data_IF_109502663528
#
_entry.id   IF_109502663528
#
_cell.length_a   1.000
_cell.length_b   1.000
_cell.length_c   1.000
_cell.angle_alpha   90.00
_cell.angle_beta   90.00
_cell.angle_gamma   90.00
#
_symmetry.space_group_name_H-M   'P 1'
#
loop_
_entity.id
_entity.type
_entity.pdbx_description
1 polymer ?
#
# COMPACT_ATOMS: atom_id res chain seq x y z
N UNK A 1 -29.55 -18.88 21.44
CA UNK A 1 -29.02 -16.99 21.44
C UNK A 1 -27.11 -17.67 21.80
N UNK A 2 -26.22 -17.21 20.70
CA UNK A 2 -25.21 -17.80 21.18
C UNK A 2 -24.87 -16.74 22.23
N UNK A 3 -23.94 -16.92 23.37
CA UNK A 3 -23.77 -16.44 24.56
C UNK A 3 -22.69 -15.06 24.45
N UNK A 4 -22.27 -14.74 23.60
CA UNK A 4 -21.25 -13.25 22.86
C UNK A 4 -22.46 -12.93 21.83
N UNK A 5 -23.50 -12.35 21.72
CA UNK A 5 -24.59 -11.43 20.68
C UNK A 5 -25.52 -10.32 21.99
N UNK A 6 -25.10 -9.42 21.72
CA UNK A 6 -25.68 -8.25 22.40
C UNK A 6 -26.71 -7.56 21.71
N UNK A 7 -28.01 -6.83 22.11
CA UNK A 7 -28.08 -6.07 21.38
C UNK A 7 -27.68 -4.87 21.57
N UNK A 8 -27.92 -4.13 20.32
CA UNK A 8 -26.98 -2.32 20.65
C UNK A 8 -27.23 -1.24 21.67
N UNK A 9 -28.64 -1.83 22.15
CA UNK A 9 -28.99 -1.20 23.53
C UNK A 9 -28.34 -1.81 24.82
N UNK A 10 -27.71 -3.40 25.22
CA UNK A 10 -27.36 -4.12 25.84
C UNK A 10 -25.72 -3.40 25.62
N UNK A 11 -25.55 -3.23 24.47
CA UNK A 11 -23.81 -3.55 23.89
C UNK A 11 -23.43 -1.86 24.37
N UNK A 12 -24.44 -0.49 24.06
CA UNK A 12 -24.18 0.57 24.10
C UNK A 12 -24.25 0.76 26.14
N UNK A 13 -25.07 0.19 26.75
CA UNK A 13 -24.65 -0.03 28.44
C UNK A 13 -23.88 -0.55 29.02
N UNK A 14 -23.18 -0.85 28.15
CA UNK A 14 -21.86 -1.80 28.83
C UNK A 14 -20.31 -1.44 28.07
N UNK A 15 -20.53 -0.79 26.87
CA UNK A 15 -19.40 -0.28 26.49
C UNK A 15 -19.12 0.95 26.31
N UNK A 16 -20.53 2.17 25.99
CA UNK A 16 -20.64 3.47 26.00
C UNK A 16 -21.08 3.04 24.51
N UNK A 17 -21.08 4.61 24.13
CA UNK A 17 -21.95 5.35 23.05
C UNK A 17 -20.87 5.29 21.69
N UNK A 18 -19.57 5.76 21.93
CA UNK A 18 -18.81 6.56 20.86
C UNK A 18 -18.00 4.99 20.35
N UNK A 19 -17.84 5.24 19.68
CA UNK A 19 -16.78 3.72 18.79
C UNK A 19 -16.11 4.84 17.48
N UNK A 20 -15.49 3.66 16.94
CA UNK A 20 -14.71 4.42 15.95
C UNK A 20 -14.33 3.22 14.50
N UNK A 21 -14.10 3.60 13.21
CA UNK A 21 -13.31 2.59 12.37
C UNK A 21 -12.22 3.53 11.93
N UNK A 22 -11.18 2.49 11.12
CA UNK A 22 -10.36 3.54 10.28
C UNK A 22 -10.87 2.30 9.05
N UNK A 23 -10.71 3.74 8.12
CA UNK A 23 -10.86 3.51 6.70
C UNK A 23 -9.91 3.89 5.71
N UNK A 24 -10.12 3.47 4.56
CA UNK A 24 -9.36 4.19 3.64
C UNK A 24 -10.10 5.34 2.69
N UNK A 25 -9.51 6.66 1.97
CA UNK A 25 -9.57 7.08 1.34
C UNK A 25 -11.34 6.94 0.22
N UNK A 26 -11.31 5.24 -0.09
CA UNK A 26 -11.91 5.00 -1.03
C UNK A 26 -13.48 4.41 -0.27
N UNK A 27 -13.40 4.35 0.83
CA UNK A 27 -14.44 4.19 2.04
C UNK A 27 -15.04 2.67 1.78
N UNK A 28 -13.76 1.86 1.16
CA UNK A 28 -14.40 0.25 1.04
C UNK A 28 -13.38 -0.45 2.21
N UNK A 29 -14.08 -1.83 2.71
CA UNK A 29 -13.36 -2.61 3.34
C UNK A 29 -13.85 -4.09 3.45
N UNK A 30 -13.03 -4.95 2.83
CA UNK A 30 -13.56 -6.06 2.47
C UNK A 30 -14.47 -6.56 1.42
N UNK A 31 -14.50 -5.66 0.63
CA UNK A 31 -15.56 -5.34 -0.61
C UNK A 31 -16.90 -4.78 -0.06
N UNK A 32 -17.22 -4.27 0.86
CA UNK A 32 -18.48 -3.29 1.90
C UNK A 32 -17.95 -1.80 1.32
N UNK A 33 -18.83 -1.23 0.74
CA UNK A 33 -18.42 0.34 0.39
C UNK A 33 -19.42 0.55 1.70
N UNK A 34 -18.76 2.14 2.54
CA UNK A 34 -19.21 2.37 3.97
C UNK A 34 -19.71 3.66 3.22
N UNK A 35 -20.81 4.17 4.09
CA UNK A 35 -21.16 5.75 3.62
C UNK A 35 -21.68 6.39 4.80
N UNK A 36 -21.71 7.71 5.30
CA UNK A 36 -22.23 8.49 5.80
C UNK A 36 -23.87 8.10 5.90
N UNK A 37 -24.18 8.07 6.87
CA UNK A 37 -25.74 7.44 8.08
C UNK A 37 -25.50 5.89 7.84
N UNK A 38 -26.87 5.44 7.94
CA UNK A 38 -26.53 3.66 7.95
C UNK A 38 -26.10 2.77 7.18
N UNK A 39 -25.74 2.34 7.63
CA UNK A 39 -24.43 0.95 6.65
C UNK A 39 -25.23 -0.50 7.58
N UNK A 40 -25.57 -1.24 6.49
CA UNK A 40 -26.27 -2.55 6.96
C UNK A 40 -25.21 -3.51 6.18
N UNK A 41 -24.63 -4.68 6.54
CA UNK A 41 -24.11 -5.69 6.17
C UNK A 41 -25.55 -6.70 5.21
N UNK A 42 -25.07 -6.69 3.68
CA UNK A 42 -25.39 -7.43 2.66
C UNK A 42 -25.78 -9.44 3.13
N UNK A 43 -24.52 -9.43 4.00
CA UNK A 43 -24.94 -10.99 4.36
C UNK A 43 -25.42 -11.48 5.71
N UNK A 44 -25.66 -12.24 5.57
CA UNK A 44 -26.69 -13.03 7.01
C UNK A 44 -25.43 -12.48 8.36
N UNK A 45 -26.53 -11.87 9.53
CA UNK A 45 -25.23 -11.60 10.80
C UNK A 45 -24.47 -12.66 11.08
N UNK A 46 -23.10 -12.98 11.27
CA UNK A 46 -22.48 -14.17 11.67
C UNK A 46 -21.53 -13.55 12.96
N UNK A 47 -22.21 -14.48 13.98
CA UNK A 47 -21.53 -13.70 15.42
C UNK A 47 -20.00 -15.11 15.65
N UNK A 48 -18.96 -15.07 14.82
CA UNK A 48 -18.15 -15.89 14.79
C UNK A 48 -16.89 -14.77 14.36
N UNK A 49 -15.94 -14.79 15.21
CA UNK A 49 -14.53 -13.81 15.35
C UNK A 49 -13.77 -14.29 14.19
N UNK A 50 -12.49 -13.23 14.19
CA UNK A 50 -11.45 -13.41 13.07
C UNK A 50 -11.62 -13.23 11.77
N UNK A 51 -12.17 -11.79 11.23
CA UNK A 51 -12.14 -11.26 10.44
C UNK A 51 -13.33 -12.11 9.16
N UNK A 52 -14.11 -13.21 9.42
CA UNK A 52 -15.44 -14.10 8.50
C UNK A 52 -15.85 -12.65 7.54
N UNK A 53 -16.95 -12.78 7.08
CA UNK A 53 -18.20 -12.14 6.48
C UNK A 53 -18.92 -12.52 7.18
N UNK A 54 -19.97 -11.63 7.19
CA UNK A 54 -21.61 -11.55 8.09
C UNK A 54 -21.16 -10.95 9.27
N UNK A 55 -21.24 -9.35 9.09
CA UNK A 55 -21.27 -8.31 9.74
C UNK A 55 -19.95 -6.83 9.36
N UNK A 56 -20.20 -5.77 10.13
CA UNK A 56 -19.20 -4.65 10.03
C UNK A 56 -18.38 -4.47 11.23
N UNK A 57 -16.85 -4.79 10.69
CA UNK A 57 -16.36 -4.60 12.24
C UNK A 57 -15.81 -2.76 12.87
N UNK A 58 -16.00 -2.75 13.76
CA UNK A 58 -15.44 -1.59 14.40
C UNK A 58 -14.92 -1.45 16.02
N UNK A 59 -14.18 -0.45 16.42
CA UNK A 59 -13.79 -1.01 18.00
C UNK A 59 -13.69 0.49 18.72
N UNK A 60 -12.99 0.62 19.94
CA UNK A 60 -13.25 1.74 20.63
C UNK A 60 -12.04 2.08 20.68
N UNK A 61 -12.14 3.28 21.41
CA UNK A 61 -11.08 4.43 21.19
C UNK A 61 -9.66 3.65 21.74
N UNK A 62 -9.78 2.60 22.58
CA UNK A 62 -8.71 2.05 23.35
C UNK A 62 -7.80 1.19 22.39
N UNK A 63 -8.27 0.70 21.47
CA UNK A 63 -8.18 -0.17 20.66
C UNK A 63 -8.20 0.11 19.19
N UNK A 64 -8.21 1.10 18.97
CA UNK A 64 -8.36 2.10 17.29
C UNK A 64 -6.61 2.01 16.83
N UNK A 65 -5.68 2.59 18.13
CA UNK A 65 -4.15 2.03 17.77
C UNK A 65 -4.06 0.44 16.66
N UNK A 66 -4.63 -0.28 16.92
CA UNK A 66 -4.53 -1.75 16.16
C UNK A 66 -5.04 -1.93 14.88
N UNK A 67 -5.46 -0.63 14.44
CA UNK A 67 -6.23 -0.90 13.06
C UNK A 67 -6.02 0.40 12.44
N UNK A 68 -4.92 0.90 12.65
CA UNK A 68 -4.32 2.21 12.00
C UNK A 68 -3.76 1.92 10.24
N UNK A 69 -3.71 0.75 10.07
CA UNK A 69 -2.78 0.28 9.40
C UNK A 69 -3.79 0.00 8.24
N UNK A 70 -5.46 -0.26 8.44
CA UNK A 70 -6.25 -0.23 7.09
C UNK A 70 -6.63 0.72 6.48
N UNK A 71 -6.51 2.27 6.63
CA UNK A 71 -6.49 3.07 6.30
C UNK A 71 -6.15 4.44 6.41
N UNK A 72 -6.60 5.76 6.42
CA UNK A 72 -5.99 7.22 6.48
C UNK A 72 -7.36 7.81 7.13
N UNK A 73 -8.62 7.49 7.37
CA UNK A 73 -9.48 8.25 7.65
C UNK A 73 -10.09 7.55 9.38
N UNK A 74 -10.67 8.42 9.95
CA UNK A 74 -11.33 7.48 11.34
C UNK A 74 -12.90 7.72 11.13
N UNK A 75 -13.53 7.09 10.99
CA UNK A 75 -14.89 6.90 11.21
C UNK A 75 -16.01 6.98 12.71
N UNK A 76 -16.16 7.92 13.31
CA UNK A 76 -17.32 8.11 14.38
C UNK A 76 -18.29 6.99 13.79
N UNK A 77 -18.67 5.95 14.72
CA UNK A 77 -19.36 5.24 14.77
C UNK A 77 -20.51 5.31 15.65
N UNK A 78 -21.80 5.25 15.21
CA UNK A 78 -23.48 5.02 16.56
C UNK A 78 -23.42 3.51 16.12
N UNK A 79 -24.33 2.77 16.91
CA UNK A 79 -24.47 1.96 17.30
C UNK A 79 -26.00 1.98 17.30
N UNK A 80 -26.87 1.59 16.14
CA UNK A 80 -28.59 1.31 16.17
C UNK A 80 -29.42 0.33 17.66
N UNK A 81 -30.01 1.00 18.51
CA UNK A 81 -30.65 0.31 19.34
C UNK A 81 -30.57 -1.62 19.10
N UNK A 82 -31.09 -2.06 17.88
CA UNK A 82 -31.86 -2.98 17.51
C UNK A 82 -30.87 -3.77 16.62
N UNK A 83 -29.41 -3.38 16.79
CA UNK A 83 -28.14 -3.73 15.81
C UNK A 83 -27.92 -5.39 17.03
N UNK A 84 -27.56 -6.00 16.09
CA UNK A 84 -27.16 -7.57 16.79
C UNK A 84 -25.45 -7.41 16.46
N UNK A 85 -24.97 -7.80 17.81
CA UNK A 85 -23.54 -7.53 18.25
C UNK A 85 -22.76 -8.56 18.79
N UNK A 86 -21.54 -8.86 18.16
CA UNK A 86 -20.84 -9.69 18.49
C UNK A 86 -19.25 -9.28 19.01
N UNK A 87 -19.13 -9.64 20.01
CA UNK A 87 -18.13 -9.29 20.68
C UNK A 87 -16.31 -9.90 21.25
N UNK A 88 -15.59 -9.05 20.46
CA UNK A 88 -14.21 -9.53 20.09
C UNK A 88 -13.48 -8.98 21.39
N UNK A 89 -11.90 -9.21 21.16
CA UNK A 89 -11.13 -8.81 22.41
C UNK A 89 -10.93 -7.39 22.37
N UNK A 90 -10.30 -7.06 20.93
CA UNK A 90 -10.01 -5.36 20.77
C UNK A 90 -11.06 -4.89 19.68
N UNK A 91 -12.08 -5.43 18.98
CA UNK A 91 -13.06 -5.24 18.13
C UNK A 91 -14.71 -5.82 18.59
N UNK A 92 -15.61 -5.28 18.13
CA UNK A 92 -16.48 -5.90 17.80
C UNK A 92 -17.09 -5.74 16.24
N UNK A 93 -18.21 -6.43 16.23
CA UNK A 93 -18.66 -6.66 14.84
C UNK A 93 -20.40 -6.55 15.31
N UNK A 94 -21.59 -5.78 14.24
CA UNK A 94 -22.35 -5.80 14.18
C UNK A 94 -23.03 -5.99 12.31
N UNK A 95 -24.49 -6.47 12.82
CA UNK A 95 -25.21 -6.35 11.60
C UNK A 95 -25.25 -4.99 10.87
N UNK A 96 -25.52 -3.69 11.37
CA UNK A 96 -25.69 -2.49 11.07
C UNK A 96 -24.76 -1.37 11.84
N UNK A 97 -24.25 -0.59 11.12
CA UNK A 97 -23.82 0.58 11.84
C UNK A 97 -24.26 1.79 11.33
N UNK A 98 -23.80 3.42 11.88
CA UNK A 98 -24.18 4.63 11.83
C UNK A 98 -22.69 5.12 11.65
N UNK A 99 -22.33 5.73 10.60
CA UNK A 99 -21.33 6.50 10.69
C UNK A 99 -21.71 7.92 10.20
N UNK A 100 -21.75 8.59 11.41
CA UNK A 100 -21.99 9.94 11.61
C UNK A 100 -20.98 11.20 11.30
N UNK A 101 -19.31 10.53 11.34
CA UNK A 101 -18.58 11.74 10.88
C UNK A 101 -17.67 10.90 10.08
N UNK A 102 -17.09 11.50 9.32
CA UNK A 102 -15.68 10.96 9.05
C UNK A 102 -14.25 12.13 9.16
N UNK A 103 -13.18 11.43 10.16
CA UNK A 103 -12.14 12.68 10.07
C UNK A 103 -11.22 11.89 9.43
N UNK A 104 -10.70 13.48 8.46
CA UNK A 104 -9.71 13.39 7.97
C UNK A 104 -8.80 14.63 7.97
N UNK A 105 -9.01 15.09 8.03
CA UNK A 105 -8.11 16.31 8.96
C UNK A 105 -6.98 15.70 9.93
N UNK A 106 -6.08 16.11 9.73
CA UNK A 106 -4.69 16.26 11.00
C UNK A 106 -5.21 16.78 11.98
N UNK A 107 -5.78 18.22 12.22
CA UNK A 107 -6.15 18.70 13.06
C UNK A 107 -7.21 17.94 14.34
N UNK A 108 -8.01 17.50 13.25
CA UNK A 108 -9.01 16.87 14.28
C UNK A 108 -8.70 15.31 14.39
N UNK A 109 -7.87 14.62 13.74
CA UNK A 109 -7.19 12.93 14.40
C UNK A 109 -6.15 13.23 15.34
N UNK A 110 -5.52 14.46 15.14
CA UNK A 110 -4.41 14.85 16.63
C UNK A 110 -5.50 15.49 17.80
N UNK A 111 -6.60 15.70 17.75
CA UNK A 111 -7.39 16.17 18.62
C UNK A 111 -7.82 15.38 19.65
N UNK A 112 -8.11 13.84 18.92
CA UNK A 112 -8.85 12.76 19.21
C UNK A 112 -7.91 11.80 19.61
N UNK A 113 -6.85 11.97 19.31
CA UNK A 113 -5.33 11.15 19.86
C UNK A 113 -4.85 12.01 21.12
N UNK A 114 -5.12 13.30 21.38
CA UNK A 114 -4.83 14.01 22.68
C UNK A 114 -5.99 13.73 23.72
N UNK A 115 -6.72 13.72 23.34
CA UNK A 115 -7.58 13.36 24.04
C UNK A 115 -7.96 12.38 25.02
N UNK A 116 -7.43 11.46 24.18
CA UNK A 116 -8.34 10.38 24.70
C UNK A 116 -6.85 9.68 25.45
N UNK A 117 -5.76 9.96 25.42
CA UNK A 117 -4.44 9.84 26.23
C UNK A 117 -3.87 7.95 25.97
N UNK A 118 -3.80 7.76 24.97
CA UNK A 118 -3.72 6.24 23.69
C UNK A 118 -2.36 5.89 24.56
N UNK A 119 -2.44 5.00 24.79
CA UNK A 119 -0.62 3.96 25.14
C UNK A 119 0.35 4.28 23.69
N UNK A 120 0.97 4.49 24.43
CA UNK A 120 2.31 4.60 23.72
C UNK A 120 2.57 3.07 22.65
N UNK A 121 2.34 3.39 21.30
CA UNK A 121 3.04 2.62 20.57
C UNK A 121 3.21 2.99 19.53
N UNK A 122 4.45 2.26 18.36
CA UNK A 122 4.62 3.10 16.96
C UNK A 122 4.14 2.95 15.92
N UNK A 123 2.88 2.29 16.27
CA UNK A 123 1.90 2.56 15.11
C UNK A 123 1.28 4.13 14.81
N UNK A 124 1.37 4.93 16.08
CA UNK A 124 0.97 6.37 15.43
C UNK A 124 1.72 7.05 14.42
N UNK A 125 3.43 6.79 14.93
CA UNK A 125 4.34 7.84 14.46
C UNK A 125 4.30 7.48 12.69
N UNK A 126 4.16 5.58 12.42
CA UNK A 126 3.93 5.14 11.55
C UNK A 126 2.64 5.83 10.40
N UNK A 127 1.73 6.20 11.00
CA UNK A 127 0.35 6.29 10.88
C UNK A 127 0.57 7.93 10.39
N UNK A 128 1.01 8.48 11.29
CA UNK A 128 1.33 10.10 10.96
C UNK A 128 1.96 10.06 9.43
N UNK A 129 3.41 9.38 9.47
CA UNK A 129 4.13 9.21 8.16
C UNK A 129 3.57 9.07 7.01
N UNK A 130 2.50 8.05 7.16
CA UNK A 130 1.79 7.49 5.62
C UNK A 130 0.90 8.18 5.49
N UNK A 131 0.71 8.81 6.24
CA UNK A 131 -0.76 10.11 6.05
C UNK A 131 0.16 11.83 5.58
N UNK A 132 1.49 11.89 6.26
CA UNK A 132 1.76 13.31 5.82
C UNK A 132 1.70 13.98 7.17
N UNK A 133 1.01 13.86 8.25
CA UNK A 133 0.83 14.09 9.14
C UNK A 133 1.88 14.34 9.75
N UNK A 134 2.16 16.08 9.65
CA UNK A 134 3.51 16.16 10.36
C UNK A 134 3.18 16.80 12.11
N UNK A 135 2.56 17.25 12.00
CA UNK A 135 2.22 17.71 13.69
C UNK A 135 1.56 16.92 14.41
N UNK A 136 0.86 15.87 14.07
CA UNK A 136 0.45 14.74 14.84
C UNK A 136 1.57 13.46 15.34
N UNK A 137 3.16 13.59 14.26
CA UNK A 137 4.28 12.87 14.37
C UNK A 137 5.06 13.40 15.40
N UNK A 138 5.29 14.72 15.34
CA UNK A 138 5.99 15.65 16.19
C UNK A 138 5.33 15.58 17.82
N UNK A 139 3.94 15.48 17.82
CA UNK A 139 3.39 15.42 18.82
C UNK A 139 3.68 14.00 19.50
N UNK A 140 3.97 13.49 18.80
CA UNK A 140 3.88 11.58 18.97
C UNK A 140 4.79 11.58 19.74
N UNK A 141 5.83 12.02 18.85
CA UNK A 141 7.39 12.09 19.54
C UNK A 141 7.80 12.43 20.81
N UNK A 142 7.12 13.82 20.84
CA UNK A 142 7.19 14.43 22.17
C UNK A 142 6.16 13.89 23.71
N UNK A 143 5.14 12.92 23.18
CA UNK A 143 4.52 11.72 23.44
C UNK A 143 5.67 10.43 24.39
N UNK A 144 6.41 10.61 23.68
CA UNK A 144 7.93 9.32 23.64
C UNK A 144 6.93 8.18 23.24
N UNK A 145 6.06 8.68 22.12
CA UNK A 145 5.88 7.27 21.13
C UNK A 145 6.99 6.86 20.32
N UNK A 146 7.44 5.75 20.35
CA UNK A 146 8.39 4.38 19.38
C UNK A 146 8.34 5.46 17.69
N UNK A 147 9.06 5.13 17.13
CA UNK A 147 8.92 5.28 15.73
C UNK A 147 10.37 4.15 14.98
N UNK A 148 10.30 3.62 14.05
CA UNK A 148 11.42 2.90 13.51
C UNK A 148 11.79 3.52 12.06
N UNK A 149 12.65 3.00 11.45
CA UNK A 149 13.17 3.58 9.53
C UNK A 149 11.93 3.11 8.67
N UNK A 150 10.84 2.87 9.27
CA UNK A 150 9.41 2.75 7.96
C UNK A 150 9.00 4.60 8.13
N UNK A 151 9.00 4.95 9.71
CA UNK A 151 8.62 6.72 9.71
C UNK A 151 9.18 7.53 8.72
N UNK A 152 11.04 7.51 8.32
CA UNK A 152 11.50 8.26 7.05
C UNK A 152 11.27 7.66 5.88
N UNK A 153 10.78 6.08 5.94
CA UNK A 153 10.42 5.35 4.40
C UNK A 153 9.37 6.11 4.18
N UNK A 154 8.21 5.91 4.59
CA UNK A 154 6.84 6.61 4.61
C UNK A 154 6.81 8.15 4.47
N UNK A 155 7.44 9.03 5.18
CA UNK A 155 7.35 10.28 4.76
C UNK A 155 8.59 10.34 3.16
N UNK A 156 9.18 9.73 3.09
CA UNK A 156 9.97 9.92 1.51
C UNK A 156 9.23 9.25 0.82
N UNK A 157 8.40 8.54 1.03
CA UNK A 157 7.10 7.84 -0.26
C UNK A 157 6.37 9.09 -0.43
N UNK A 158 5.77 9.80 0.24
CA UNK A 158 4.99 10.71 -0.14
C UNK A 158 5.65 12.13 -0.44
N UNK A 159 6.85 11.78 -0.70
CA UNK A 159 7.72 13.40 -1.04
C UNK A 159 7.66 14.55 0.32
N UNK A 160 7.06 13.64 1.37
CA UNK A 160 7.11 15.22 2.44
C UNK A 160 8.26 15.18 2.83
N UNK A 161 9.71 16.22 2.42
CA UNK A 161 10.59 16.32 2.71
C UNK A 161 11.01 16.90 3.80
N UNK A 162 10.16 17.95 4.27
CA UNK A 162 9.96 18.72 5.51
C UNK A 162 9.51 18.01 6.46
N UNK A 163 8.87 16.51 6.58
CA UNK A 163 8.54 15.59 7.66
C UNK A 163 9.72 14.66 7.81
N UNK A 164 10.32 14.23 6.82
CA UNK A 164 11.47 13.56 6.07
C UNK A 164 12.94 14.04 7.28
N UNK A 165 12.91 15.67 6.71
CA UNK A 165 14.23 16.30 7.40
C UNK A 165 14.18 16.51 8.91
N UNK A 166 12.84 16.68 9.27
CA UNK A 166 12.16 16.79 10.71
C UNK A 166 12.98 15.54 11.88
N UNK A 167 11.98 14.29 10.98
CA UNK A 167 12.42 12.71 11.67
C UNK A 167 14.14 12.58 11.65
N UNK A 168 14.56 13.07 10.99
CA UNK A 168 16.29 12.72 10.67
C UNK A 168 16.69 13.53 12.11
N UNK A 169 16.80 14.39 11.97
CA UNK A 169 17.21 15.72 12.89
C UNK A 169 17.05 15.27 14.42
N UNK A 170 15.53 14.89 14.46
CA UNK A 170 14.91 13.65 15.66
C UNK A 170 15.31 12.62 16.09
N UNK A 171 16.77 12.04 15.39
CA UNK A 171 16.85 10.98 15.48
C UNK A 171 16.25 9.61 15.00
N UNK A 172 15.44 9.85 14.07
CA UNK A 172 14.95 8.61 13.28
C UNK A 172 15.54 8.22 12.54
N UNK A 173 15.79 6.71 13.00
CA UNK A 173 16.92 5.60 11.79
C UNK A 173 16.09 5.87 10.23
N UNK A 174 16.84 5.64 9.62
CA UNK A 174 16.52 5.22 8.16
C UNK A 174 17.39 3.98 7.65
N UNK A 175 17.01 3.38 6.62
CA UNK A 175 17.35 2.43 5.56
C UNK A 175 17.73 2.82 3.94
N UNK A 176 17.75 1.55 3.34
CA UNK A 176 17.55 1.73 2.01
C UNK A 176 16.13 1.66 1.30
N UNK A 177 15.09 0.91 2.39
CA UNK A 177 13.96 1.33 1.83
C UNK A 177 13.24 3.03 1.78
N UNK A 178 13.81 3.83 2.25
CA UNK A 178 13.73 5.19 2.12
C UNK A 178 14.14 5.85 0.49
N UNK A 179 15.16 5.25 0.32
CA UNK A 179 15.43 5.39 -1.13
C UNK A 179 14.39 4.33 -2.30
N UNK A 180 14.37 3.59 -1.83
CA UNK A 180 13.42 2.81 -2.61
C UNK A 180 12.12 3.06 -2.68
N UNK A 181 11.31 3.45 -1.43
CA UNK A 181 10.08 3.76 -1.70
C UNK A 181 10.00 5.73 -2.05
N UNK A 182 11.11 6.60 -1.97
CA UNK A 182 11.07 7.68 -2.68
C UNK A 182 11.29 7.69 -4.25
N UNK A 183 12.15 6.62 -4.98
CA UNK A 183 12.13 6.00 -6.13
C UNK A 183 10.73 5.54 -6.58
N UNK A 184 10.15 4.99 -5.81
CA UNK A 184 8.88 3.93 -6.13
C UNK A 184 7.97 4.94 -6.12
N UNK A 185 7.72 5.95 -5.92
CA UNK A 185 6.60 7.14 -5.78
C UNK A 185 7.15 7.88 -6.76
N UNK A 186 8.35 8.47 -7.35
CA UNK A 186 8.69 9.18 -8.21
C UNK A 186 9.42 10.33 -7.28
N UNK A 187 9.63 10.34 -6.50
CA UNK A 187 9.81 11.73 -5.66
C UNK A 187 11.44 12.11 -5.73
N UNK A 188 11.73 12.45 -6.74
CA UNK A 188 13.30 12.32 -7.12
C UNK A 188 13.69 13.54 -5.90
N UNK A 189 13.32 14.35 -5.73
CA UNK A 189 14.03 15.95 -4.89
C UNK A 189 14.07 14.97 -3.70
N UNK A 190 13.10 14.26 -3.07
CA UNK A 190 13.50 13.75 -1.86
C UNK A 190 14.13 12.84 -1.78
N UNK A 191 14.13 11.74 -2.96
CA UNK A 191 15.50 11.06 -3.18
C UNK A 191 16.85 11.38 -3.25
N UNK A 192 17.20 12.60 -4.11
CA UNK A 192 18.17 13.48 -4.26
C UNK A 192 18.76 13.57 -2.55
N UNK A 193 17.88 14.49 -1.83
CA UNK A 193 18.25 14.78 -0.45
C UNK A 193 18.55 13.69 0.56
N UNK A 194 18.32 12.50 0.65
CA UNK A 194 18.17 11.52 1.11
C UNK A 194 19.62 11.13 0.67
N UNK A 195 20.33 10.99 -0.50
CA UNK A 195 20.95 10.64 -0.46
C UNK A 195 22.37 11.38 0.14
N UNK A 196 22.25 12.28 -0.17
CA UNK A 196 23.13 13.56 0.20
C UNK A 196 23.43 14.12 1.34
N UNK A 197 22.43 13.04 2.77
CA UNK A 197 22.55 12.91 4.17
C UNK A 197 22.89 11.63 4.05
N UNK A 198 23.24 10.70 3.38
CA UNK A 198 24.01 9.52 3.56
C UNK A 198 23.07 8.63 3.89
N UNK A 199 21.84 8.41 3.19
CA UNK A 199 20.80 7.14 3.38
C UNK A 199 21.47 6.20 2.31
N UNK A 200 21.04 5.34 2.98
CA UNK A 200 22.12 3.50 2.31
C UNK A 200 20.68 3.18 0.72
N UNK A 201 21.53 2.74 -0.19
CA UNK A 201 20.47 2.29 -1.49
C UNK A 201 20.72 0.83 -1.80
N UNK A 202 20.37 0.48 -2.44
CA UNK A 202 20.32 -1.01 -3.24
C UNK A 202 19.96 -0.68 -4.84
N UNK A 203 20.04 -2.06 -5.14
CA UNK A 203 19.11 -2.20 -6.69
C UNK A 203 17.81 -1.87 -6.91
N UNK A 204 16.97 -1.70 -5.58
CA UNK A 204 15.58 -1.88 -5.81
C UNK A 204 15.25 -0.44 -5.58
N UNK A 205 16.68 0.38 -5.34
CA UNK A 205 15.93 1.67 -5.83
C UNK A 205 15.89 2.03 -7.47
N UNK A 206 16.48 1.43 -8.35
CA UNK A 206 16.20 1.43 -9.68
C UNK A 206 15.18 0.76 -9.98
N UNK A 207 14.64 -0.60 -9.37
CA UNK A 207 13.86 -1.13 -9.80
C UNK A 207 12.32 -0.43 -9.52
N UNK A 208 12.61 0.14 -8.16
CA UNK A 208 11.33 0.79 -7.65
C UNK A 208 11.31 1.95 -9.04
N UNK A 209 12.24 2.98 -9.49
CA UNK A 209 12.00 3.97 -10.55
C UNK A 209 11.79 3.49 -11.26
N UNK A 210 12.51 2.28 -12.18
CA UNK A 210 11.49 1.67 -13.03
C UNK A 210 9.61 1.00 -12.95
N UNK A 211 9.42 0.86 -12.41
CA UNK A 211 8.46 0.34 -11.44
C UNK A 211 7.35 1.74 -11.54
N UNK A 212 7.83 2.61 -11.05
CA UNK A 212 7.24 4.02 -11.51
C UNK A 212 6.79 4.61 -12.63
N UNK A 213 7.84 4.32 -13.51
CA UNK A 213 8.14 4.66 -14.92
C UNK A 213 9.00 6.14 -15.44
N UNK A 214 9.03 6.28 -14.06
CA UNK A 214 10.51 7.86 -14.21
C UNK A 214 11.70 7.18 -14.48
N UNK A 215 11.62 7.20 -16.00
CA UNK A 215 13.43 7.64 -16.69
C UNK A 215 14.17 8.59 -15.91
N UNK A 216 13.79 10.06 -15.23
CA UNK A 216 14.82 10.89 -14.73
C UNK A 216 15.01 10.34 -13.18
N UNK A 217 14.30 9.69 -12.40
CA UNK A 217 14.66 9.38 -11.35
C UNK A 217 15.97 8.25 -11.47
N UNK A 218 15.17 7.21 -12.42
CA UNK A 218 16.37 6.18 -12.75
C UNK A 218 17.40 6.53 -13.87
N UNK A 219 17.62 7.43 -14.24
CA UNK A 219 18.97 7.96 -14.45
C UNK A 219 19.80 8.75 -13.64
N UNK A 220 19.18 9.17 -12.94
CA UNK A 220 20.02 10.52 -12.06
C UNK A 220 20.59 9.24 -11.02
N UNK A 221 19.42 8.06 -10.42
CA UNK A 221 20.20 7.29 -9.64
C UNK A 221 21.25 6.47 -10.38
N UNK A 222 21.21 6.55 -11.63
CA UNK A 222 22.35 5.17 -12.09
C UNK A 222 23.88 6.26 -12.05
N UNK A 223 23.63 7.97 -12.38
CA UNK A 223 24.40 9.05 -12.50
C UNK A 223 25.51 8.70 -11.48
N UNK A 224 24.40 8.68 -10.23
CA UNK A 224 25.19 8.76 -8.82
C UNK A 224 25.43 7.19 -8.63
N UNK A 225 25.75 6.36 -8.81
CA UNK A 225 25.90 4.79 -8.85
C UNK A 225 25.68 3.89 -8.56
N UNK A 226 24.28 3.71 -8.37
CA UNK A 226 23.12 3.17 -7.82
C UNK A 226 22.92 2.20 -8.07
N UNK A 227 23.28 0.34 -7.49
CA UNK A 227 22.95 -0.54 -8.17
C UNK A 227 21.83 -0.61 -8.97
N UNK A 228 22.11 -1.77 -9.93
CA UNK A 228 20.44 -2.12 -10.63
C UNK A 228 20.70 -3.32 -10.98
N UNK A 229 19.30 -4.05 -10.96
CA UNK A 229 19.70 -5.80 -11.37
C UNK A 229 18.80 -6.14 -12.96
N UNK A 230 18.09 -7.09 -12.94
CA UNK A 230 17.52 -7.62 -14.35
C UNK A 230 15.20 -7.08 -13.57
N UNK A 231 15.56 -6.64 -12.67
CA UNK A 231 13.95 -6.30 -12.20
C UNK A 231 13.74 -4.76 -13.22
N UNK A 232 14.80 -4.00 -12.95
CA UNK A 232 14.97 -2.90 -13.56
C UNK A 232 14.30 -2.50 -15.15
N UNK A 233 15.05 -3.56 -15.78
CA UNK A 233 14.74 -3.91 -17.15
C UNK A 233 13.42 -4.81 -16.78
N UNK A 234 12.90 -5.43 -16.31
CA UNK A 234 11.77 -6.37 -15.85
C UNK A 234 10.36 -5.16 -15.88
N UNK A 235 10.57 -4.02 -14.73
CA UNK A 235 9.33 -3.34 -14.32
C UNK A 235 9.63 -2.35 -15.69
N UNK A 236 10.52 -2.05 -16.53
CA UNK A 236 10.07 -0.88 -17.50
C UNK A 236 9.21 -2.05 -18.91
N UNK A 237 9.58 -3.06 -19.07
CA UNK A 237 9.21 -3.82 -19.67
C UNK A 237 7.35 -3.76 -19.47
N UNK A 238 7.20 -4.61 -18.52
CA UNK A 238 5.60 -4.51 -17.89
C UNK A 238 4.80 -3.12 -17.55
N UNK A 239 5.48 -2.31 -17.40
CA UNK A 239 5.23 -0.90 -18.38
C UNK A 239 4.64 -0.92 -19.48
N UNK A 240 5.46 -1.40 -20.29
CA UNK A 240 5.39 -0.91 -22.05
C UNK A 240 6.66 0.16 -22.06
N UNK A 241 7.38 0.71 -20.47
CA UNK A 241 8.24 1.72 -21.16
C UNK A 241 9.43 1.54 -22.04
N UNK A 242 8.98 1.53 -23.19
CA UNK A 242 9.77 1.03 -24.26
C UNK A 242 11.48 2.68 -24.17
N UNK A 243 11.02 3.65 -24.14
CA UNK A 243 12.08 4.04 -23.81
C UNK A 243 13.22 4.18 -22.93
N UNK A 244 12.47 3.72 -21.69
CA UNK A 244 13.07 3.43 -20.70
C UNK A 244 14.09 1.96 -20.66
N UNK A 245 13.54 1.20 -21.12
CA UNK A 245 13.70 -0.36 -21.34
C UNK A 245 15.19 -0.20 -22.19
N UNK A 246 15.09 0.19 -23.75
CA UNK A 246 16.21 0.75 -24.14
C UNK A 246 17.15 1.33 -23.78
N UNK A 247 16.97 2.43 -22.71
CA UNK A 247 18.30 3.35 -22.36
C UNK A 247 18.47 2.38 -20.93
N UNK A 248 17.92 1.67 -20.36
CA UNK A 248 18.56 0.84 -19.44
C UNK A 248 19.60 -0.68 -19.88
N UNK A 249 18.76 -1.03 -21.17
CA UNK A 249 20.08 -1.97 -22.13
C UNK A 249 21.45 -1.06 -22.69
N UNK A 250 21.04 0.23 -23.32
CA UNK A 250 21.98 0.88 -23.79
C UNK A 250 23.11 1.10 -22.73
N UNK A 251 22.86 1.27 -21.31
CA UNK A 251 24.10 1.56 -20.27
C UNK A 251 24.30 -0.23 -19.75
N UNK A 252 24.20 -1.13 -20.02
CA UNK A 252 24.33 -2.43 -19.54
C UNK A 252 23.60 -2.75 -18.49
N UNK A 253 22.31 -2.90 -18.04
CA UNK A 253 21.07 -3.39 -17.38
C UNK A 253 20.81 -4.57 -17.70
N UNK A 254 21.57 -5.37 -16.77
CA UNK A 254 21.02 -7.16 -17.14
C UNK A 254 19.13 -7.34 -17.58
N UNK A 255 19.19 -8.45 -18.09
CA UNK A 255 17.83 -8.50 -18.36
C UNK A 255 17.40 -10.12 -18.46
N UNK A 256 16.44 -10.79 -18.12
CA UNK A 256 16.10 -12.76 -18.72
C UNK A 256 14.82 -12.80 -19.09
N UNK A 257 14.87 -13.91 -18.97
CA UNK A 257 12.78 -14.28 -19.63
C UNK A 257 11.92 -13.65 -18.84
N UNK A 258 12.48 -13.37 -17.27
CA UNK A 258 11.46 -12.58 -16.79
C UNK A 258 11.08 -10.83 -17.09
N UNK A 259 11.75 -10.40 -18.06
CA UNK A 259 11.43 -9.28 -19.02
C UNK A 259 10.83 -9.30 -19.92
N UNK A 260 10.73 -10.74 -21.00
CA UNK A 260 9.54 -11.27 -21.79
C UNK A 260 8.38 -11.79 -20.94
N UNK A 261 8.21 -12.20 -19.97
CA UNK A 261 7.23 -12.70 -19.28
C UNK A 261 6.66 -11.43 -19.16
N UNK A 262 7.25 -10.37 -18.54
CA UNK A 262 6.37 -9.33 -17.38
C UNK A 262 5.71 -8.21 -18.80
N UNK A 263 6.12 -7.90 -20.00
CA UNK A 263 5.93 -7.76 -20.86
C UNK A 263 4.59 -8.18 -21.55
N UNK A 264 4.51 -9.48 -22.14
CA UNK A 264 3.63 -10.45 -21.94
C UNK A 264 2.37 -10.23 -21.10
N UNK A 265 2.57 -10.64 -19.76
CA UNK A 265 1.41 -10.06 -18.86
C UNK A 265 0.62 -9.24 -19.00
N UNK A 266 1.62 -8.19 -19.06
CA UNK A 266 0.68 -6.68 -19.20
C UNK A 266 0.37 -6.41 -20.39
N UNK A 267 0.52 -7.08 -21.67
CA UNK A 267 -0.42 -6.51 -22.84
C UNK A 267 1.14 -5.50 -23.73
N UNK A 268 1.76 -5.72 -23.46
CA UNK A 268 2.76 -4.91 -24.02
C UNK A 268 3.64 -4.94 -25.58
N UNK A 269 3.19 -5.59 -26.09
CA UNK A 269 3.47 -6.01 -27.29
C UNK A 269 4.79 -5.68 -28.19
N UNK A 270 4.46 -4.10 -28.32
CA UNK A 270 5.77 -3.48 -28.51
C UNK A 270 6.99 -3.50 -27.95
N UNK A 271 6.66 -3.42 -26.84
CA UNK A 271 7.66 -3.79 -25.90
C UNK A 271 8.39 -5.42 -25.87
N UNK A 272 7.67 -6.57 -26.01
CA UNK A 272 8.44 -7.56 -25.98
C UNK A 272 8.77 -8.17 -27.26
N UNK A 273 8.24 -7.26 -28.88
CA UNK A 273 9.02 -7.41 -29.74
C UNK A 273 10.22 -7.03 -30.19
N UNK A 274 10.58 -5.51 -29.51
CA UNK A 274 11.66 -5.10 -29.43
C UNK A 274 12.33 -5.91 -28.53
N UNK A 275 12.24 -6.20 -27.16
CA UNK A 275 13.18 -6.94 -26.34
C UNK A 275 13.75 -8.30 -27.22
N UNK A 276 12.94 -9.53 -27.87
CA UNK A 276 13.15 -10.11 -28.57
C UNK A 276 14.38 -10.01 -29.51
N UNK A 277 13.95 -8.73 -30.52
CA UNK A 277 14.80 -8.71 -31.85
C UNK A 277 16.29 -7.99 -31.25
N UNK A 278 16.45 -7.63 -29.65
CA UNK A 278 17.39 -7.11 -29.22
C UNK A 278 18.07 -8.67 -27.99
N UNK A 279 17.56 -9.84 -27.95
CA UNK A 279 18.36 -10.98 -27.86
C UNK A 279 17.94 -10.94 -26.67
N UNK A 280 16.73 -10.68 -25.85
CA UNK A 280 16.19 -10.89 -24.52
C UNK A 280 15.24 -12.00 -24.59
N UNK A 281 16.34 -13.05 -23.56
CA UNK A 281 15.58 -14.60 -23.73
C UNK A 281 14.31 -14.40 -23.24
N UNK A 282 13.20 -15.61 -23.91
CA UNK A 282 11.71 -15.71 -23.08
C UNK A 282 11.95 -17.64 -23.11
N UNK A 283 10.99 -17.71 -22.15
CA UNK A 283 10.48 -19.06 -21.91
C UNK A 283 8.78 -19.34 -22.06
N UNK A 284 8.21 -20.81 -21.91
CA UNK A 284 6.75 -21.11 -21.85
C UNK A 284 6.00 -20.21 -20.95
N UNK A 285 6.52 -19.55 -19.96
CA UNK A 285 5.86 -18.59 -19.13
C UNK A 285 5.22 -17.41 -19.81
N UNK A 286 6.05 -16.56 -20.77
CA UNK A 286 5.92 -15.45 -22.18
C UNK A 286 4.58 -15.79 -22.75
N UNK A 287 4.41 -17.46 -23.04
CA UNK A 287 2.95 -17.37 -23.55
C UNK A 287 2.19 -17.96 -22.59
N UNK A 288 2.20 -18.27 -21.08
CA UNK A 288 1.27 -18.41 -20.14
C UNK A 288 0.73 -17.22 -20.11
N UNK A 289 1.43 -16.37 -19.34
CA UNK A 289 1.12 -15.05 -19.28
C UNK A 289 0.38 -14.12 -19.73
N UNK A 290 0.54 -14.28 -21.20
CA UNK A 290 -0.47 -13.76 -22.33
C UNK A 290 -1.83 -14.49 -22.00
N UNK A 291 -1.58 -15.41 -22.37
CA UNK A 291 -2.99 -16.83 -22.14
C UNK A 291 -3.70 -16.48 -20.90
N UNK A 292 -2.98 -16.58 -19.99
CA UNK A 292 -4.17 -16.34 -18.99
C UNK A 292 -4.74 -14.76 -18.54
N UNK A 293 -4.21 -13.97 -19.36
CA UNK A 293 -4.82 -12.06 -18.84
C UNK A 293 -5.45 -11.82 -20.59
N UNK A 294 -5.70 -12.98 -21.67
CA UNK A 294 -6.74 -12.85 -22.48
C UNK A 294 -5.88 -11.72 -23.30
N UNK A 295 -4.50 -11.72 -23.61
CA UNK A 295 -3.75 -10.85 -24.23
C UNK A 295 -3.46 -12.09 -25.57
N UNK A 296 -4.14 -12.24 -26.90
CA UNK A 296 -4.86 -12.83 -27.96
C UNK A 296 -3.62 -12.53 -28.60
N UNK A 297 -3.23 -11.13 -29.36
CA UNK A 297 -2.39 -10.48 -30.02
C UNK A 297 -1.24 -11.59 -30.02
N UNK A 298 -0.48 -11.00 -28.30
CA UNK A 298 0.73 -11.58 -28.09
C UNK A 298 0.88 -12.93 -28.00
N UNK A 299 0.30 -13.47 -27.44
CA UNK A 299 0.16 -15.24 -28.00
C UNK A 299 0.06 -15.68 -29.25
N UNK A 300 -0.86 -15.15 -29.79
CA UNK A 300 -0.42 -15.45 -31.40
C UNK A 300 1.07 -14.72 -32.04
N UNK A 301 1.53 -13.73 -31.67
CA UNK A 301 2.77 -13.21 -32.25
C UNK A 301 3.65 -14.09 -31.34
N UNK A 302 3.73 -14.26 -30.31
CA UNK A 302 4.73 -15.19 -29.61
C UNK A 302 4.65 -16.56 -30.04
N UNK A 303 4.01 -17.55 -30.61
CA UNK A 303 3.44 -18.52 -31.13
C UNK A 303 4.16 -18.76 -32.47
N UNK A 304 3.85 -17.69 -33.22
CA UNK A 304 4.60 -17.59 -34.61
C UNK A 304 5.92 -17.11 -35.06
N UNK A 305 6.73 -16.68 -33.72
CA UNK A 305 8.01 -16.47 -33.63
C UNK A 305 8.51 -17.36 -32.68
N UNK A 306 8.16 -18.71 -32.68
CA UNK A 306 8.99 -19.78 -31.61
C UNK A 306 8.99 -19.89 -30.68
N UNK A 307 8.18 -19.30 -29.74
CA UNK A 307 7.75 -19.34 -28.12
C UNK A 307 7.63 -20.71 -27.89
N UNK A 308 8.24 -21.45 -27.17
CA UNK A 308 7.66 -22.81 -26.91
C UNK A 308 6.47 -22.95 -25.73
N UNK A 309 4.65 -22.67 -26.26
CA UNK A 309 4.18 -22.87 -25.75
C UNK A 309 3.10 -24.09 -25.22
N UNK A 310 3.56 -24.52 -24.17
CA UNK A 310 3.48 -25.68 -23.95
C UNK A 310 2.20 -26.51 -24.00
N UNK A 311 1.51 -26.95 -24.48
CA UNK A 311 0.37 -27.94 -25.63
C UNK A 311 -1.24 -27.88 -24.79
N UNK A 312 -0.89 -27.04 -23.32
CA UNK A 312 -2.10 -26.47 -22.48
C UNK A 312 -3.10 -25.69 -23.08
N UNK A 313 -2.17 -24.84 -23.97
CA UNK A 313 -3.14 -23.25 -24.26
C UNK A 313 -3.29 -23.16 -26.04
N UNK A 314 -4.07 -24.34 -26.54
CA UNK A 314 -4.39 -24.41 -27.95
C UNK A 314 -6.03 -24.22 -27.40
N UNK A 315 -6.30 -23.15 -26.95
CA UNK A 315 -8.04 -22.68 -27.63
C UNK A 315 -7.94 -21.55 -28.88
#
# INVERSE_FOLDING_TARGET
MSKNVLSGLEFKTKYGTVFYKVLRSNLIHYGFKYQLGLNVDTQPFNPSGSCKSGGLYFTDIKNILNFLDYGEQISLIEIPDDSQIYTETDKFKADKVIINKIINKESEILELFKINSLKPRSDICLFAARNGHLETLKWAREQGYPWDELTCAYAAKNGNLEMLKWARENGCSWDESTCGLAAENGQLETLKWARDHGCSWDERTCSSAAWNGSLETLKWAREQGCPWDKWTCGYAAKNGNLKMLKWARENGCSWDESTCGLAAENGQLETLKWARANGCPWDELTCRYAARNDHIEILRWTKENGCQCGGKYHK
#
